data_IF_505342811986
#
_entry.id   IF_505342811986
#
_cell.length_a   1.000
_cell.length_b   1.000
_cell.length_c   1.000
_cell.angle_alpha   90.00
_cell.angle_beta   90.00
_cell.angle_gamma   90.00
#
_symmetry.space_group_name_H-M   'P 1'
#
loop_
_entity.id
_entity.type
_entity.pdbx_description
1 polymer ?
#
# COMPACT_ATOMS: atom_id res chain seq x y z
N UNK A 1 37.11 5.40 -19.19
CA UNK A 1 35.49 5.72 -18.68
C UNK A 1 35.31 4.43 -18.14
N UNK A 2 35.09 4.89 -16.53
CA UNK A 2 34.68 3.72 -15.30
C UNK A 2 33.19 3.44 -15.99
N UNK A 3 32.92 2.59 -16.30
CA UNK A 3 31.86 1.82 -16.31
C UNK A 3 31.21 1.78 -15.16
N UNK A 4 30.52 2.85 -14.44
CA UNK A 4 29.45 2.50 -13.05
C UNK A 4 28.70 1.45 -13.36
N UNK A 5 28.93 0.66 -11.95
CA UNK A 5 27.38 -0.59 -12.13
C UNK A 5 26.02 -0.01 -12.01
N UNK A 6 25.25 -0.55 -12.84
CA UNK A 6 23.77 -0.07 -12.39
C UNK A 6 23.85 -0.12 -11.09
N UNK A 7 22.80 0.54 -10.11
CA UNK A 7 22.22 0.31 -8.80
C UNK A 7 21.27 -1.24 -9.09
N UNK A 8 20.94 -1.43 -8.03
CA UNK A 8 20.00 -2.55 -8.23
C UNK A 8 19.22 -2.17 -7.78
N UNK A 9 17.92 -2.15 -8.35
CA UNK A 9 16.53 -1.98 -7.75
C UNK A 9 15.99 -2.35 -7.12
N UNK A 10 15.51 -1.93 -6.02
CA UNK A 10 14.63 -1.98 -4.87
C UNK A 10 12.65 -2.28 -4.80
N UNK A 11 12.64 -3.52 -4.43
CA UNK A 11 11.42 -3.89 -4.54
C UNK A 11 10.56 -2.66 -3.83
N UNK A 12 9.35 -2.44 -4.73
CA UNK A 12 8.09 -1.76 -4.16
C UNK A 12 7.13 -2.57 -4.40
N UNK A 13 5.63 -1.78 -4.16
CA UNK A 13 4.32 -2.03 -3.97
C UNK A 13 3.75 -0.79 -4.61
N UNK A 14 2.39 -1.32 -5.58
CA UNK A 14 1.98 0.01 -5.11
C UNK A 14 0.10 -0.76 -5.61
N UNK A 15 -0.57 0.14 -5.14
CA UNK A 15 -2.22 0.07 -5.03
C UNK A 15 -2.97 0.94 -5.92
N UNK A 16 -3.76 0.41 -7.32
CA UNK A 16 -4.89 0.80 -7.64
C UNK A 16 -6.01 0.57 -7.12
N UNK A 17 -6.23 1.68 -5.90
CA UNK A 17 -7.52 1.56 -5.60
C UNK A 17 -8.89 2.54 -6.31
N UNK A 18 -10.01 1.27 -7.18
CA UNK A 18 -10.79 1.47 -8.08
C UNK A 18 -11.80 1.72 -7.21
N UNK A 19 -13.16 2.57 -7.97
CA UNK A 19 -14.45 2.49 -7.48
C UNK A 19 -15.36 2.96 -9.26
N UNK A 20 -16.56 2.43 -8.89
CA UNK A 20 -16.74 2.68 -10.11
C UNK A 20 -18.35 3.50 -9.55
N UNK A 21 -18.71 3.98 -8.87
CA UNK A 21 -20.04 5.00 -8.41
C UNK A 21 -19.14 6.34 -7.64
N UNK A 22 -19.84 7.75 -8.53
CA UNK A 22 -21.04 7.89 -9.27
C UNK A 22 -20.47 7.37 -10.49
N UNK A 23 -19.19 7.40 -10.71
CA UNK A 23 -18.43 7.22 -12.12
C UNK A 23 -17.25 6.18 -11.70
N UNK A 24 -16.93 5.77 -13.23
CA UNK A 24 -15.22 5.16 -12.89
C UNK A 24 -14.20 5.87 -12.56
N UNK A 25 -13.32 5.59 -10.82
CA UNK A 25 -12.54 6.62 -10.10
C UNK A 25 -11.61 5.57 -10.13
N UNK A 26 -10.33 6.24 -10.21
CA UNK A 26 -8.94 5.34 -9.07
C UNK A 26 -8.47 6.39 -7.86
N UNK A 27 -8.10 6.32 -7.34
CA UNK A 27 -7.74 7.10 -5.88
C UNK A 27 -6.33 7.30 -5.99
N UNK A 28 -5.82 8.63 -5.70
CA UNK A 28 -3.99 8.99 -5.71
C UNK A 28 -4.28 9.86 -4.44
N UNK A 29 -2.49 10.12 -4.41
CA UNK A 29 -3.00 10.57 -3.13
C UNK A 29 -1.55 11.88 -3.79
N UNK A 30 -1.59 13.03 -3.34
CA UNK A 30 -0.82 14.20 -3.52
C UNK A 30 0.67 14.13 -2.30
N UNK A 31 1.56 13.61 -2.66
CA UNK A 31 2.56 13.93 -2.25
C UNK A 31 3.16 15.33 -1.48
N UNK A 32 3.53 15.26 -0.42
CA UNK A 32 4.16 16.75 0.05
C UNK A 32 5.30 17.18 -0.30
N UNK A 33 5.33 18.40 -0.32
CA UNK A 33 6.14 19.24 -1.23
C UNK A 33 7.74 18.84 -1.00
N UNK A 34 7.93 18.47 0.21
CA UNK A 34 9.29 18.29 1.42
C UNK A 34 10.04 17.18 0.96
N UNK A 35 9.29 16.09 0.02
CA UNK A 35 9.85 14.99 -0.62
C UNK A 35 10.48 14.58 -1.89
N UNK A 36 11.98 14.04 -1.28
CA UNK A 36 12.62 14.27 -2.70
C UNK A 36 12.32 13.77 -3.76
N UNK A 37 11.23 12.74 -4.06
CA UNK A 37 10.88 11.88 -5.35
C UNK A 37 9.47 12.63 -5.64
N UNK A 38 9.19 12.93 -6.85
CA UNK A 38 7.79 12.94 -7.45
C UNK A 38 7.37 14.25 -6.35
N UNK A 39 7.51 15.34 -5.67
CA UNK A 39 7.65 16.43 -5.28
C UNK A 39 6.26 16.90 -5.58
N UNK A 40 4.85 16.93 -4.49
CA UNK A 40 3.61 18.12 -5.27
C UNK A 40 2.50 16.80 -6.35
N UNK A 41 3.36 15.73 -6.88
CA UNK A 41 2.86 14.71 -7.40
C UNK A 41 1.68 14.25 -6.72
N UNK A 42 0.43 13.64 -8.21
CA UNK A 42 -0.50 12.91 -7.46
C UNK A 42 0.10 11.37 -8.28
N UNK A 43 0.15 10.69 -7.11
CA UNK A 43 0.45 9.46 -7.08
C UNK A 43 -0.34 8.32 -6.54
N UNK A 44 0.05 6.84 -6.86
CA UNK A 44 -0.94 6.12 -6.39
C UNK A 44 -0.62 5.81 -4.47
N UNK A 45 -1.06 4.94 -3.75
CA UNK A 45 -0.35 5.19 -2.83
C UNK A 45 0.53 3.81 -2.79
N UNK A 46 1.43 3.61 -2.32
CA UNK A 46 2.84 3.11 -2.27
C UNK A 46 4.17 3.23 -1.96
N UNK A 47 4.57 1.79 -0.99
CA UNK A 47 6.11 2.42 -1.39
C UNK A 47 6.50 1.20 -1.35
N UNK A 48 8.11 1.13 -0.30
CA UNK A 48 8.70 -0.30 -0.16
C UNK A 48 8.28 -1.43 1.00
N UNK A 49 8.80 -2.43 0.88
CA UNK A 49 8.28 -3.53 2.10
C UNK A 49 9.13 -2.77 3.24
N UNK A 50 8.48 -3.15 4.03
CA UNK A 50 9.29 -2.47 5.76
C UNK A 50 9.45 -3.82 6.36
N UNK A 51 10.02 -3.60 7.56
CA UNK A 51 10.51 -4.60 8.51
C UNK A 51 9.11 -5.15 9.31
N UNK A 52 8.89 -6.53 9.08
CA UNK A 52 7.80 -7.64 9.89
C UNK A 52 7.10 -7.44 8.29
N UNK A 53 6.85 -6.89 7.40
CA UNK A 53 5.82 -6.93 5.87
C UNK A 53 5.87 -8.73 5.56
N UNK A 54 7.23 -9.23 5.74
CA UNK A 54 7.61 -10.91 5.43
C UNK A 54 7.66 -11.57 6.88
N UNK A 55 7.03 -11.21 8.13
CA UNK A 55 6.74 -12.15 8.98
C UNK A 55 5.59 -13.15 8.90
N UNK A 56 5.81 -14.43 8.77
CA UNK A 56 5.20 -15.61 8.92
C UNK A 56 3.96 -15.75 9.67
N UNK A 57 3.74 -14.87 10.42
CA UNK A 57 2.42 -14.72 11.37
C UNK A 57 1.37 -14.14 10.90
N UNK A 58 2.19 -13.58 9.48
CA UNK A 58 0.45 -13.17 8.99
C UNK A 58 -0.16 -13.87 8.20
N UNK A 59 0.22 -15.41 7.97
CA UNK A 59 -0.18 -16.48 7.81
C UNK A 59 -1.82 -16.91 8.52
N UNK A 60 -2.11 -16.29 9.80
CA UNK A 60 -2.82 -16.21 10.52
C UNK A 60 -3.77 -15.21 10.23
N UNK A 61 -3.09 -14.12 9.66
CA UNK A 61 -4.00 -12.96 9.70
C UNK A 61 -4.54 -12.43 8.01
N UNK A 62 -4.17 -13.20 7.26
CA UNK A 62 -4.04 -12.99 5.70
C UNK A 62 -5.44 -13.63 4.58
N UNK A 63 -6.00 -13.76 4.44
CA UNK A 63 -7.16 -14.05 3.20
C UNK A 63 -6.24 -14.88 2.07
N UNK A 64 -5.93 -15.63 1.21
CA UNK A 64 -5.06 -16.32 0.27
C UNK A 64 -3.75 -16.15 0.18
N UNK A 65 -3.46 -16.32 1.72
CA UNK A 65 -1.89 -16.77 2.19
C UNK A 65 -1.03 -18.10 1.32
N UNK A 66 -1.66 -18.98 1.41
CA UNK A 66 -0.96 -20.51 0.72
C UNK A 66 -1.10 -20.11 -1.15
N UNK A 67 -1.54 -18.92 -1.68
CA UNK A 67 -1.88 -19.14 -3.33
C UNK A 67 -0.46 -18.46 -3.67
N UNK A 68 0.19 -17.36 -2.71
CA UNK A 68 1.38 -16.75 -3.16
C UNK A 68 2.68 -17.14 -2.80
N UNK A 69 3.61 -17.11 -3.75
CA UNK A 69 5.08 -17.31 -2.71
C UNK A 69 5.64 -16.08 -1.84
N UNK A 70 6.59 -16.15 -1.11
CA UNK A 70 7.02 -14.87 0.02
C UNK A 70 7.37 -13.86 -0.53
N UNK A 71 7.32 -13.81 -2.13
CA UNK A 71 7.63 -12.29 -2.18
C UNK A 71 7.01 -11.98 -2.93
N UNK A 72 5.61 -12.23 -3.72
CA UNK A 72 4.23 -11.86 -3.33
C UNK A 72 3.62 -11.77 -2.18
N UNK A 73 3.41 -12.37 -1.24
CA UNK A 73 2.83 -11.86 0.49
C UNK A 73 4.03 -11.01 0.59
N UNK A 74 4.73 -10.60 0.90
CA UNK A 74 5.32 -9.62 1.40
C UNK A 74 5.28 -8.25 0.63
N UNK A 75 4.88 -8.18 -0.80
CA UNK A 75 4.97 -7.14 -2.02
C UNK A 75 3.31 -6.65 -1.38
N UNK A 76 2.19 -7.67 -1.43
CA UNK A 76 1.10 -7.51 -1.13
C UNK A 76 0.59 -6.65 0.07
N UNK A 77 1.50 -7.24 1.23
CA UNK A 77 0.80 -6.67 2.58
C UNK A 77 1.67 -5.11 2.50
N UNK A 78 2.74 -5.18 1.96
CA UNK A 78 3.36 -3.48 1.97
C UNK A 78 2.43 -2.22 1.00
N UNK A 79 1.85 -3.11 0.22
CA UNK A 79 0.93 -2.37 -1.01
C UNK A 79 -0.35 -2.07 0.26
N UNK A 80 -0.92 -2.70 0.84
CA UNK A 80 -2.08 -2.72 2.26
C UNK A 80 -1.62 -1.54 2.86
N UNK A 81 -0.13 -1.76 3.38
CA UNK A 81 0.21 -0.98 4.80
C UNK A 81 0.24 0.45 3.85
N UNK A 82 1.05 0.26 3.15
CA UNK A 82 0.90 2.11 2.22
C UNK A 82 -0.43 2.49 2.49
N UNK A 83 -1.24 2.21 1.86
CA UNK A 83 -2.65 2.65 1.66
C UNK A 83 -3.60 2.52 2.97
N UNK A 84 -3.16 1.75 3.63
CA UNK A 84 -3.29 2.35 5.06
C UNK A 84 -2.87 3.61 5.67
N UNK A 85 -1.47 3.27 5.48
CA UNK A 85 -0.26 4.86 5.79
C UNK A 85 -1.10 5.90 5.72
N UNK A 86 -0.74 6.03 4.15
CA UNK A 86 -1.08 7.76 2.88
C UNK A 86 -2.60 7.78 2.90
N UNK A 87 -3.15 6.95 2.87
CA UNK A 87 -4.95 7.00 2.37
C UNK A 87 -5.94 6.40 3.61
N UNK A 88 -5.54 5.99 4.74
CA UNK A 88 -6.55 5.13 5.76
C UNK A 88 -7.46 4.59 4.66
N UNK A 89 -7.21 3.86 3.89
CA UNK A 89 -8.09 2.62 3.23
C UNK A 89 -7.13 1.32 3.75
N UNK A 90 -7.58 0.55 4.53
CA UNK A 90 -7.79 -1.07 4.72
C UNK A 90 -8.62 -2.22 4.16
N UNK A 91 -7.89 -2.90 3.67
CA UNK A 91 -8.29 -3.75 2.53
C UNK A 91 -8.51 -4.89 3.31
N UNK A 92 -9.21 -5.13 4.03
CA UNK A 92 -8.97 -6.41 5.15
C UNK A 92 -10.87 -6.90 5.67
N UNK A 93 -11.19 -7.82 5.95
CA UNK A 93 -12.39 -8.38 6.43
C UNK A 93 -12.53 -8.64 7.33
N UNK A 94 -13.56 -8.93 8.37
CA UNK A 94 -13.62 -9.44 9.61
C UNK A 94 -13.76 -10.78 9.74
N UNK A 95 -13.26 -11.27 10.74
CA UNK A 95 -13.43 -12.64 11.31
C UNK A 95 -14.57 -13.60 10.44
N UNK A 96 -15.92 -13.10 10.81
CA UNK A 96 -16.54 -13.43 10.42
C UNK A 96 -16.90 -13.30 8.78
N UNK A 97 -16.43 -13.03 8.06
CA UNK A 97 -16.79 -12.67 6.76
C UNK A 97 -17.39 -11.25 5.97
N UNK A 98 -17.54 -10.70 7.23
CA UNK A 98 -18.25 -9.06 6.85
C UNK A 98 -16.91 -8.11 6.64
N UNK A 99 -16.98 -7.12 5.63
CA UNK A 99 -16.67 -6.21 5.18
C UNK A 99 -15.76 -5.42 6.07
N UNK A 100 -14.43 -5.15 6.55
CA UNK A 100 -13.96 -3.99 6.87
C UNK A 100 -14.40 -2.70 6.56
N UNK A 101 -15.29 -1.59 7.30
CA UNK A 101 -15.81 -0.25 6.87
C UNK A 101 -15.68 0.44 7.85
N UNK A 102 -14.78 0.47 8.54
CA UNK A 102 -14.62 1.41 9.73
C UNK A 102 -13.44 2.17 9.29
N UNK A 103 -13.60 3.60 9.72
CA UNK A 103 -12.53 4.43 9.25
C UNK A 103 -11.03 4.50 10.28
N UNK A 104 -10.17 4.11 9.54
CA UNK A 104 -8.54 4.35 10.19
C UNK A 104 -7.92 5.33 11.19
N UNK A 105 -8.10 4.78 12.35
CA UNK A 105 -7.65 6.31 13.31
C UNK A 105 -6.07 6.85 12.54
N UNK A 106 -6.35 8.13 13.09
CA UNK A 106 -4.94 8.62 12.22
C UNK A 106 -3.75 8.48 13.01
N UNK A 107 -4.18 8.42 14.35
CA UNK A 107 -2.82 8.54 15.26
C UNK A 107 -2.22 6.79 15.07
N UNK A 108 -3.05 6.31 15.09
CA UNK A 108 -2.47 4.51 14.84
C UNK A 108 -1.82 4.53 13.16
N UNK A 109 -2.16 5.48 12.12
CA UNK A 109 -1.56 5.47 11.16
C UNK A 109 -0.02 5.71 11.29
N UNK A 110 0.01 7.06 11.71
CA UNK A 110 1.03 7.90 11.69
C UNK A 110 2.34 7.08 12.63
N UNK A 111 1.77 6.16 13.82
CA UNK A 111 2.70 5.13 14.93
C UNK A 111 3.63 3.97 13.99
N UNK A 112 2.18 3.84 12.74
CA UNK A 112 2.77 2.49 11.92
C UNK A 112 3.85 3.23 10.60
N UNK A 113 3.28 4.23 9.79
CA UNK A 113 4.32 4.76 9.40
C UNK A 113 5.89 5.38 9.61
N UNK A 114 6.01 5.37 11.25
CA UNK A 114 6.63 5.91 11.94
C UNK A 114 7.84 5.06 12.27
N UNK A 115 7.01 3.29 12.14
CA UNK A 115 7.84 2.44 13.05
C UNK A 115 7.58 2.68 14.49
N UNK A 116 6.88 3.47 14.99
CA UNK A 116 6.80 2.95 16.27
C UNK A 116 5.29 1.84 16.82
N UNK A 117 5.09 1.78 15.48
CA UNK A 117 3.96 0.27 15.68
C UNK A 117 3.99 -0.71 14.29
N UNK A 118 4.10 -1.81 14.93
CA UNK A 118 3.94 -2.63 13.64
C UNK A 118 2.61 -3.16 13.39
N UNK A 119 2.53 -2.71 12.03
CA UNK A 119 1.18 -3.13 10.93
C UNK A 119 0.50 -4.37 11.48
N UNK A 120 0.89 -5.28 11.84
CA UNK A 120 0.55 -6.40 12.09
C UNK A 120 -0.34 -6.54 13.14
N UNK A 121 -0.11 -5.73 14.34
CA UNK A 121 -0.73 -5.36 15.75
C UNK A 121 -2.04 -4.87 15.18
N UNK A 122 -2.27 -3.74 14.46
CA UNK A 122 -3.05 -2.85 13.96
C UNK A 122 -4.34 -4.06 13.38
N UNK A 123 -3.69 -4.52 12.67
CA UNK A 123 -4.53 -5.71 12.09
C UNK A 123 -5.13 -7.11 13.14
N UNK A 124 -4.30 -7.58 14.32
CA UNK A 124 -4.56 -7.83 15.31
C UNK A 124 -5.68 -7.53 16.16
N UNK A 125 -5.54 -6.36 16.61
CA UNK A 125 -6.66 -5.52 17.46
C UNK A 125 -7.85 -5.40 16.97
N UNK A 126 -7.77 -4.87 15.49
CA UNK A 126 -8.96 -4.46 14.80
C UNK A 126 -9.85 -5.78 14.88
N UNK A 127 -9.11 -6.99 14.66
CA UNK A 127 -9.62 -8.41 14.55
C UNK A 127 -10.18 -8.68 13.15
N UNK A 128 -9.08 -8.34 12.56
CA UNK A 128 -9.27 -8.42 10.71
C UNK A 128 -8.16 -9.27 10.15
N UNK A 129 -8.80 -9.93 8.80
CA UNK A 129 -8.01 -10.56 8.13
C UNK A 129 -7.44 -9.47 6.85
N UNK A 130 -6.40 -9.38 6.23
CA UNK A 130 -5.91 -8.57 5.28
C UNK A 130 -6.47 -9.44 3.79
N UNK A 131 -7.30 -8.90 2.85
CA UNK A 131 -7.46 -9.50 1.31
C UNK A 131 -6.62 -9.67 0.64
N UNK A 132 -5.08 -10.30 0.43
CA UNK A 132 -4.46 -10.58 -0.18
C UNK A 132 -4.99 -10.89 -1.56
N UNK A 133 -5.94 -11.99 -1.53
CA UNK A 133 -6.80 -12.74 -2.72
C UNK A 133 -7.48 -11.82 -3.82
N UNK A 134 -7.70 -10.35 -2.77
CA UNK A 134 -8.73 -9.32 -3.99
C UNK A 134 -7.85 -8.69 -4.46
N UNK A 135 -6.27 -8.36 -4.30
CA UNK A 135 -5.34 -8.24 -5.78
C UNK A 135 -5.11 -8.63 -6.53
N UNK A 136 -5.39 -8.18 -7.39
CA UNK A 136 -4.94 -8.67 -8.83
C UNK A 136 -3.40 -8.01 -9.16
N UNK A 137 -2.73 -8.55 -9.91
CA UNK A 137 -1.73 -7.97 -10.77
C UNK A 137 -1.85 -7.33 -11.89
N UNK A 138 -1.75 -6.04 -11.71
CA UNK A 138 -2.25 -5.01 -12.89
C UNK A 138 -0.85 -4.75 -14.09
N UNK A 139 0.37 -4.60 -13.35
CA UNK A 139 1.96 -4.13 -13.93
C UNK A 139 3.08 -4.33 -13.16
N UNK A 140 4.19 -4.53 -13.58
CA UNK A 140 5.78 -4.31 -13.04
C UNK A 140 6.28 -3.53 -14.07
N UNK A 141 6.79 -2.26 -12.96
CA UNK A 141 7.94 -1.10 -14.05
C UNK A 141 8.94 -1.15 -13.49
N UNK A 142 10.22 -1.07 -14.00
CA UNK A 142 11.62 -1.13 -13.24
C UNK A 142 12.01 -0.58 -14.12
N UNK A 143 13.14 0.57 -13.10
CA UNK A 143 13.40 1.55 -13.33
C UNK A 143 14.61 1.82 -14.01
N UNK A 144 14.61 2.36 -15.36
CA UNK A 144 16.00 2.36 -16.14
C UNK A 144 17.27 2.68 -15.23
N UNK A 145 18.19 1.61 -15.98
CA UNK A 145 19.37 1.54 -15.57
C UNK A 145 20.41 2.49 -15.49
N UNK A 146 19.78 3.66 -16.24
CA UNK A 146 20.76 4.96 -16.05
C UNK A 146 20.38 6.02 -14.49
N UNK A 147 19.30 5.58 -14.29
CA UNK A 147 18.84 6.53 -12.91
C UNK A 147 19.50 5.93 -11.81
N UNK A 148 19.79 7.12 -10.62
CA UNK A 148 20.30 7.01 -9.41
C UNK A 148 19.79 6.27 -8.54
N UNK A 149 18.07 6.29 -8.16
CA UNK A 149 17.31 5.59 -7.35
C UNK A 149 16.44 4.46 -8.63
N UNK A 150 16.76 3.35 -7.81
CA UNK A 150 15.89 2.47 -8.61
C UNK A 150 15.12 1.48 -8.42
N UNK A 151 13.83 1.45 -8.59
CA UNK A 151 12.44 0.39 -8.24
C UNK A 151 12.44 -0.63 -9.24
N UNK A 152 11.99 -1.89 -8.52
CA UNK A 152 10.64 -2.65 -8.99
C UNK A 152 9.91 -2.76 -8.64
N UNK A 153 8.95 -2.32 -8.61
CA UNK A 153 7.52 -1.58 -8.72
C UNK A 153 6.52 -2.76 -9.04
N UNK A 154 5.80 -3.66 -8.32
CA UNK A 154 4.60 -4.28 -8.53
C UNK A 154 3.32 -3.23 -8.42
N UNK A 155 2.45 -3.21 -9.32
CA UNK A 155 1.15 -2.19 -9.39
C UNK A 155 0.18 -3.42 -9.12
N UNK A 156 -0.71 -3.45 -8.32
CA UNK A 156 -2.01 -4.20 -7.71
C UNK A 156 -2.64 -3.17 -7.90
N UNK A 157 -4.48 -3.91 -8.80
CA UNK A 157 -5.24 -3.32 -8.60
C UNK A 157 -6.50 -4.03 -8.15
N UNK A 158 -7.27 -3.11 -7.45
CA UNK A 158 -8.37 -3.97 -6.41
C UNK A 158 -9.75 -2.36 -6.32
N UNK A 159 -10.96 -3.16 -5.98
CA UNK A 159 -12.02 -2.00 -5.90
C UNK A 159 -12.02 -1.29 -4.19
N UNK A 160 -11.56 -0.48 -4.14
CA UNK A 160 -11.71 0.18 -2.90
C UNK A 160 -13.41 -0.33 -2.43
N UNK A 161 -13.06 -0.38 -0.73
CA UNK A 161 -14.03 -0.76 0.24
C UNK A 161 -15.42 0.55 0.42
N UNK A 162 -15.93 0.09 0.28
CA UNK A 162 -17.09 1.06 -0.43
C UNK A 162 -17.53 2.30 0.56
N UNK A 163 -17.42 2.19 2.38
CA UNK A 163 -17.38 3.00 3.29
C UNK A 163 -16.34 3.17 3.46
N UNK A 164 -15.38 2.86 3.70
CA UNK A 164 -14.31 3.67 3.88
C UNK A 164 -14.09 4.97 2.99
N UNK A 165 -13.95 5.80 3.81
CA UNK A 165 -13.43 7.30 3.57
C UNK A 165 -12.02 7.44 3.19
N UNK A 166 -11.30 7.76 1.95
CA UNK A 166 -9.75 8.20 1.97
C UNK A 166 -9.63 9.25 2.77
N UNK A 167 -8.42 9.33 3.43
CA UNK A 167 -7.94 10.53 4.43
C UNK A 167 -6.46 10.87 4.04
N UNK A 168 -6.03 12.04 3.85
CA UNK A 168 -4.31 11.58 3.81
C UNK A 168 -4.09 11.76 4.92
N UNK A 169 -2.60 11.84 5.55
CA UNK A 169 -2.05 11.49 6.85
C UNK A 169 -1.40 12.93 7.10
N UNK A 170 -1.23 13.89 6.64
CA UNK A 170 -1.15 15.38 6.28
C UNK A 170 0.34 15.46 6.41
N UNK A 171 1.29 14.53 6.33
CA UNK A 171 2.85 14.31 6.61
C UNK A 171 3.39 14.16 5.08
N UNK A 172 3.59 12.93 4.72
CA UNK A 172 3.81 12.30 3.91
C UNK A 172 2.87 12.68 2.05
N UNK A 173 1.80 12.80 2.53
CA UNK A 173 0.63 12.83 1.70
C UNK A 173 0.01 14.09 2.62
N UNK A 174 -0.39 14.83 1.34
CA UNK A 174 -1.29 16.22 1.93
C UNK A 174 -2.90 16.27 1.63
N UNK A 175 -3.07 15.77 0.71
CA UNK A 175 -4.63 15.41 -0.33
C UNK A 175 -4.53 14.06 -0.84
N UNK A 176 -6.16 13.57 -0.88
CA UNK A 176 -6.29 12.65 -1.32
C UNK A 176 -7.62 12.60 -2.35
N UNK A 177 -7.61 12.15 -3.61
CA UNK A 177 -8.53 12.56 -4.64
C UNK A 177 -8.89 11.48 -5.12
N UNK A 178 -10.21 11.12 -5.53
CA UNK A 178 -10.70 10.41 -6.78
C UNK A 178 -10.58 10.88 -8.10
N UNK A 179 -9.88 10.27 -9.04
CA UNK A 179 -9.87 10.67 -10.23
C UNK A 179 -10.58 10.48 -11.15
N UNK A 180 -11.27 10.07 -12.14
CA UNK A 180 -12.00 9.50 -13.20
C UNK A 180 -11.02 9.85 -14.56
#
# INVERSE_FOLDING_TARGET
MTIQKPVDPVPAATMLLLRDAPEFQVLMVKRHHQIDFASGALVFPGGKPSAGDDALEWADHCTGWSTFDDTQRTLRIAAIREAYEEAGILLADHRDGGAFEDSCDLESRKAVERGEREFLDVVREAGVHLRLDRLSNFARWITPTFMHKRFDTHFFVVRAPERQIAACDGYETVDAEWLS
#
